data_IF_726202510589
#
_entry.id   IF_726202510589
#
_cell.length_a   1.000
_cell.length_b   1.000
_cell.length_c   1.000
_cell.angle_alpha   90.00
_cell.angle_beta   90.00
_cell.angle_gamma   90.00
#
_symmetry.space_group_name_H-M   'P 1'
#
loop_
_entity.id
_entity.type
_entity.pdbx_description
1 polymer ?
#
# COMPACT_ATOMS: atom_id res chain seq x y z
N UNK A 1 -18.74 -8.68 -2.96
CA UNK A 1 -17.85 -8.92 -2.88
C UNK A 1 -16.98 -8.65 -4.23
N UNK A 2 -16.67 -7.30 -3.96
CA UNK A 2 -16.39 -6.40 -5.27
C UNK A 2 -14.59 -6.50 -5.93
N UNK A 3 -14.77 -7.34 -6.55
CA UNK A 3 -13.50 -7.88 -7.51
C UNK A 3 -12.72 -6.74 -8.27
N UNK A 4 -11.63 -5.81 -7.39
CA UNK A 4 -11.02 -4.68 -8.64
C UNK A 4 -10.43 -5.41 -9.48
N UNK A 5 -11.00 -4.72 -10.77
CA UNK A 5 -10.27 -5.02 -11.70
C UNK A 5 -8.44 -4.80 -11.79
N UNK A 6 -8.05 -5.43 -12.70
CA UNK A 6 -6.56 -5.65 -12.89
C UNK A 6 -5.46 -4.14 -13.26
N UNK A 7 -6.44 -3.22 -13.56
CA UNK A 7 -5.81 -1.82 -14.12
C UNK A 7 -6.24 -0.63 -13.02
N UNK A 8 -6.14 -0.95 -12.06
CA UNK A 8 -7.00 0.05 -11.03
C UNK A 8 -5.30 0.68 -9.92
N UNK A 9 -5.57 1.96 -9.61
CA UNK A 9 -4.40 2.61 -8.73
C UNK A 9 -3.99 1.07 -7.16
N UNK A 10 -3.19 0.65 -6.93
CA UNK A 10 -3.10 0.05 -5.56
C UNK A 10 -2.97 0.80 -4.94
N UNK A 11 -3.48 0.57 -3.40
CA UNK A 11 -3.06 1.23 -2.46
C UNK A 11 -2.68 0.50 -1.12
N UNK A 12 -1.00 0.24 -1.05
CA UNK A 12 -0.27 -0.03 0.51
C UNK A 12 -0.41 1.25 1.24
N UNK A 13 -0.95 0.16 2.72
CA UNK A 13 -0.40 1.45 4.20
C UNK A 13 0.87 0.51 4.69
N UNK A 14 0.98 1.86 5.10
CA UNK A 14 2.29 1.62 6.13
C UNK A 14 2.17 2.22 7.38
N UNK A 15 3.14 1.54 8.72
CA UNK A 15 3.40 2.44 9.77
C UNK A 15 4.66 3.24 9.60
N UNK A 16 5.06 4.47 9.87
CA UNK A 16 6.49 4.58 9.99
C UNK A 16 7.52 4.25 10.87
N UNK A 17 7.61 2.99 10.77
CA UNK A 17 8.48 2.40 11.45
C UNK A 17 9.88 2.02 10.47
N UNK A 18 11.02 1.74 11.08
CA UNK A 18 12.25 1.31 9.82
C UNK A 18 12.21 -0.13 9.05
N UNK A 19 11.41 -0.89 9.44
CA UNK A 19 10.52 -1.65 8.18
C UNK A 19 9.54 -1.34 7.68
N UNK A 20 9.47 -0.50 7.00
CA UNK A 20 8.64 0.01 5.89
C UNK A 20 9.43 0.55 5.05
N UNK A 21 10.89 0.51 5.03
CA UNK A 21 12.07 1.45 4.01
C UNK A 21 11.82 0.03 2.95
N UNK A 22 11.65 -0.83 2.54
CA UNK A 22 11.02 -1.43 1.27
C UNK A 22 10.17 -0.86 0.49
N UNK A 23 8.74 -0.47 0.99
CA UNK A 23 7.65 -0.22 0.52
C UNK A 23 7.65 1.11 0.28
N UNK A 24 8.13 2.24 1.21
CA UNK A 24 8.85 3.63 1.00
C UNK A 24 9.54 3.95 0.25
N UNK A 25 10.75 3.09 -0.06
CA UNK A 25 11.73 3.31 -0.77
C UNK A 25 11.42 3.13 -2.30
N UNK A 26 10.32 1.93 -2.50
CA UNK A 26 10.03 1.17 -3.80
C UNK A 26 9.22 2.13 -4.28
N UNK A 27 8.67 3.43 -3.94
CA UNK A 27 8.00 4.16 -4.41
C UNK A 27 8.80 5.74 -4.55
N UNK A 28 9.52 5.55 -3.52
CA UNK A 28 10.68 6.77 -4.14
C UNK A 28 11.69 6.76 -5.72
N UNK A 29 12.24 5.76 -5.14
CA UNK A 29 12.56 5.10 -6.35
C UNK A 29 12.10 4.94 -7.96
N UNK A 30 11.22 5.02 -7.56
CA UNK A 30 10.01 5.06 -8.26
C UNK A 30 10.04 3.15 -9.47
N UNK A 31 10.15 2.20 -8.79
CA UNK A 31 10.69 0.98 -8.71
C UNK A 31 9.36 0.18 -9.27
N UNK A 32 7.99 1.06 -9.35
CA UNK A 32 6.51 0.34 -9.14
C UNK A 32 5.98 1.31 -10.10
N UNK A 33 6.86 2.25 -10.61
CA UNK A 33 6.63 2.75 -12.15
C UNK A 33 7.42 1.66 -13.42
N UNK A 34 8.66 1.49 -12.78
CA UNK A 34 9.41 0.79 -13.73
C UNK A 34 9.02 -0.34 -13.88
N UNK A 35 8.06 -1.03 -13.08
CA UNK A 35 7.63 -2.02 -13.05
C UNK A 35 5.88 -2.03 -13.84
N UNK A 36 5.77 -0.82 -14.34
CA UNK A 36 3.89 -0.83 -14.98
C UNK A 36 3.02 -0.81 -13.72
N UNK A 37 3.51 -0.92 -12.22
CA UNK A 37 2.56 -0.41 -11.59
C UNK A 37 2.40 0.82 -10.94
N UNK A 38 0.90 1.39 -10.87
CA UNK A 38 0.78 2.06 -10.04
C UNK A 38 0.18 2.34 -9.29
N UNK A 39 1.21 2.73 -8.00
CA UNK A 39 1.40 2.44 -6.53
C UNK A 39 1.08 3.55 -5.84
N UNK A 40 0.51 4.14 -4.86
CA UNK A 40 0.16 4.78 -3.91
C UNK A 40 0.19 4.28 -2.07
N UNK A 41 1.52 4.90 -1.75
CA UNK A 41 1.77 4.57 -0.37
C UNK A 41 1.21 5.26 0.38
N UNK A 42 0.41 4.80 1.64
CA UNK A 42 0.11 5.90 2.48
C UNK A 42 0.40 5.51 3.75
N UNK A 43 0.33 6.55 4.81
CA UNK A 43 0.73 6.39 5.90
C UNK A 43 -0.33 6.31 6.86
N UNK A 44 -0.16 5.11 7.68
CA UNK A 44 -1.18 4.75 8.65
C UNK A 44 -1.03 5.12 9.99
N UNK A 45 -1.85 5.23 11.15
CA UNK A 45 -1.65 5.55 12.27
C UNK A 45 -1.26 4.13 13.32
N UNK A 46 -1.76 3.38 13.14
CA UNK A 46 -1.61 1.85 13.94
C UNK A 46 -1.68 0.69 13.25
N UNK A 47 -2.05 -0.82 13.86
CA UNK A 47 -2.19 -1.89 13.17
C UNK A 47 -3.63 -1.98 13.32
N UNK A 48 -4.25 -1.45 13.93
CA UNK A 48 -6.08 -1.50 13.84
C UNK A 48 -6.95 -0.86 12.72
N UNK A 49 -6.11 0.35 12.51
CA UNK A 49 -6.84 1.37 11.21
C UNK A 49 -6.20 0.02 9.87
N UNK A 50 -5.14 -0.25 10.20
CA UNK A 50 -4.50 -0.90 8.63
C UNK A 50 -5.30 -2.58 8.50
N UNK A 51 -5.60 -2.76 9.43
CA UNK A 51 -6.58 -4.14 9.38
C UNK A 51 -7.70 -3.69 9.33
N UNK A 52 -8.29 -2.67 9.39
CA UNK A 52 -9.86 -2.15 9.08
C UNK A 52 -9.87 -1.83 7.60
N UNK A 53 -8.81 -1.23 7.32
CA UNK A 53 -8.92 -0.28 6.08
C UNK A 53 -8.78 -1.68 5.08
N UNK A 54 -7.79 -2.61 5.23
CA UNK A 54 -7.52 -3.32 4.75
C UNK A 54 -8.59 -4.59 4.32
N UNK A 55 -9.57 -4.42 5.31
CA UNK A 55 -11.12 -5.43 5.23
C UNK A 55 -12.36 -4.69 4.66
N UNK A 56 -11.99 -3.42 4.65
CA UNK A 56 -12.69 -2.22 4.02
C UNK A 56 -12.77 -2.18 2.39
N UNK A 57 -11.36 -2.83 1.90
CA UNK A 57 -10.75 -2.29 0.92
C UNK A 57 -10.48 -1.14 0.38
N UNK A 58 -10.18 0.01 1.44
CA UNK A 58 -9.04 1.58 1.26
C UNK A 58 -8.34 0.90 0.94
N UNK A 59 -7.46 -0.27 1.82
CA UNK A 59 -5.68 -0.27 1.50
C UNK A 59 -6.16 -2.04 0.59
N UNK A 60 -5.51 -2.14 -0.46
CA UNK A 60 -5.24 -3.27 -1.38
C UNK A 60 -4.05 -4.05 -0.64
N UNK A 61 -3.21 -3.79 0.11
CA UNK A 61 -2.78 -4.04 0.90
C UNK A 61 -1.64 -3.75 1.82
N UNK A 62 -0.37 -3.95 3.10
CA UNK A 62 0.15 -3.16 4.09
C UNK A 62 0.80 -3.91 3.63
N UNK A 63 2.27 -3.47 5.05
CA UNK A 63 3.45 -3.86 5.49
C UNK A 63 3.44 -4.79 6.57
N UNK A 64 4.15 -5.67 7.28
CA UNK A 64 4.15 -6.61 8.11
C UNK A 64 5.37 -6.75 8.99
#
# INVERSE_FOLDING_TARGET
>A
MTTKAAGGKIRIGFIPLTDCASVVMAHELGLYKKHGLDVEVTREASWATIRDKVLSGDLDGAHC
#
